data_IF_655692902939
#
_entry.id   IF_655692902939
#
_cell.length_a   1.000
_cell.length_b   1.000
_cell.length_c   1.000
_cell.angle_alpha   90.00
_cell.angle_beta   90.00
_cell.angle_gamma   90.00
#
_symmetry.space_group_name_H-M   'P 1'
#
loop_
_entity.id
_entity.type
_entity.pdbx_description
1 polymer ?
#
# COMPACT_ATOMS: atom_id res chain seq x y z
N UNK A 1 5.12 -17.01 27.45
CA UNK A 1 4.52 -16.90 26.24
C UNK A 1 4.19 -15.98 25.69
N UNK A 2 5.01 -14.91 24.64
CA UNK A 2 4.14 -13.59 24.40
C UNK A 2 4.88 -12.35 23.72
N UNK A 3 6.29 -13.61 23.28
CA UNK A 3 6.92 -12.19 22.42
C UNK A 3 6.76 -12.85 20.60
N UNK A 4 6.27 -13.82 20.39
CA UNK A 4 5.77 -13.97 19.13
C UNK A 4 4.46 -13.26 18.47
N UNK A 5 3.51 -12.76 19.19
CA UNK A 5 3.03 -11.63 18.78
C UNK A 5 2.87 -10.27 18.17
N UNK A 6 3.68 -9.97 18.90
CA UNK A 6 4.23 -8.97 18.73
C UNK A 6 5.18 -8.73 16.99
N UNK A 7 6.35 -9.74 16.85
CA UNK A 7 6.94 -10.32 15.93
C UNK A 7 6.25 -10.12 14.85
N UNK A 8 5.29 -10.95 14.84
CA UNK A 8 3.66 -11.14 13.79
C UNK A 8 3.01 -10.23 13.33
N UNK A 9 3.09 -9.15 13.94
CA UNK A 9 2.21 -7.72 14.09
C UNK A 9 3.03 -7.30 13.37
N UNK A 10 4.49 -6.78 12.95
CA UNK A 10 5.61 -6.55 12.51
C UNK A 10 6.11 -6.96 10.69
N UNK A 11 5.69 -8.64 11.04
CA UNK A 11 5.50 -9.15 9.59
C UNK A 11 4.52 -8.81 9.21
N UNK A 12 3.49 -8.62 9.50
CA UNK A 12 2.12 -8.22 8.87
C UNK A 12 2.34 -7.09 8.66
N UNK A 13 2.22 -6.02 9.41
CA UNK A 13 2.72 -4.68 8.44
C UNK A 13 3.77 -4.13 7.85
N UNK A 14 4.74 -4.89 7.69
CA UNK A 14 6.14 -5.35 6.47
C UNK A 14 5.11 -5.35 5.47
N UNK A 15 4.43 -6.57 5.22
CA UNK A 15 3.62 -7.36 4.39
C UNK A 15 2.88 -6.57 3.70
N UNK A 16 1.98 -5.16 4.82
CA UNK A 16 1.17 -4.64 3.81
C UNK A 16 1.46 -3.30 3.51
N UNK A 17 2.62 -2.50 3.90
CA UNK A 17 3.26 -1.49 3.98
C UNK A 17 4.14 -1.31 2.11
N UNK A 18 4.58 -2.69 2.67
CA UNK A 18 6.12 -2.88 1.54
C UNK A 18 6.10 -3.02 -0.18
N UNK A 19 4.14 -3.80 0.08
CA UNK A 19 3.82 -3.26 -1.67
C UNK A 19 3.70 -2.05 -1.85
N UNK A 20 2.72 -1.60 -1.03
CA UNK A 20 2.11 -0.08 -1.20
C UNK A 20 3.29 1.18 -1.64
N UNK A 21 4.51 0.54 -0.77
CA UNK A 21 5.28 1.40 -0.81
C UNK A 21 6.14 1.46 -2.53
N UNK A 22 6.14 0.18 -3.01
CA UNK A 22 6.63 0.32 -4.62
C UNK A 22 5.57 0.38 -5.63
N UNK A 23 4.40 0.46 -5.30
CA UNK A 23 3.00 0.03 -5.62
C UNK A 23 3.38 2.16 -5.83
N UNK A 24 2.53 3.06 -5.40
CA UNK A 24 2.63 4.48 -5.07
C UNK A 24 3.45 5.27 -6.17
N UNK A 25 4.99 5.43 -6.26
CA UNK A 25 5.65 5.66 -7.05
C UNK A 25 5.40 5.24 -8.64
N UNK A 26 4.94 4.75 -8.64
CA UNK A 26 4.71 3.93 -10.36
C UNK A 26 3.45 4.89 -10.33
N UNK A 27 2.65 5.35 -9.87
CA UNK A 27 1.04 6.04 -9.92
C UNK A 27 1.64 7.85 -9.03
N UNK A 28 2.78 8.00 -9.19
CA UNK A 28 3.41 9.33 -9.31
C UNK A 28 2.57 9.83 -7.62
N UNK A 29 2.20 8.43 -6.61
CA UNK A 29 2.15 9.23 -5.16
C UNK A 29 3.54 9.04 -4.46
N UNK A 30 4.04 10.08 -3.51
CA UNK A 30 4.84 9.76 -2.62
C UNK A 30 5.12 8.40 -1.85
N UNK A 31 6.32 7.73 -1.67
CA UNK A 31 6.53 6.89 -1.34
C UNK A 31 6.10 6.31 -0.13
N UNK A 32 6.28 7.81 0.55
CA UNK A 32 6.38 7.54 2.66
C UNK A 32 5.35 7.65 2.86
N UNK A 33 3.74 7.82 1.93
CA UNK A 33 2.45 7.91 2.20
C UNK A 33 2.22 6.12 2.49
N UNK A 34 2.67 5.17 1.99
CA UNK A 34 2.98 3.51 2.36
C UNK A 34 2.15 3.38 3.52
N UNK A 35 3.28 4.47 4.74
CA UNK A 35 2.94 4.04 5.94
C UNK A 35 1.70 4.56 6.56
N UNK A 36 0.78 5.08 5.85
CA UNK A 36 -0.85 5.32 6.06
C UNK A 36 -1.25 4.14 5.96
N UNK A 37 -0.91 3.05 4.70
CA UNK A 37 -1.81 2.13 4.50
C UNK A 37 -1.36 0.88 5.68
N UNK A 38 -1.16 1.42 6.82
CA UNK A 38 -1.11 0.79 7.81
C UNK A 38 -2.39 0.71 8.52
N UNK A 39 -3.21 1.71 8.54
CA UNK A 39 -4.53 1.96 8.73
C UNK A 39 -5.53 1.47 7.15
N UNK A 40 -6.03 0.54 7.52
CA UNK A 40 -7.04 -0.53 6.44
C UNK A 40 -7.99 0.46 5.22
N UNK A 41 -8.48 1.38 6.04
CA UNK A 41 -9.34 2.43 4.93
C UNK A 41 -8.37 2.94 4.64
N UNK A 42 -7.16 3.92 4.90
CA UNK A 42 -6.04 4.68 3.92
C UNK A 42 -5.93 4.00 2.61
N UNK A 43 -5.79 1.97 2.91
CA UNK A 43 -5.15 1.32 2.22
C UNK A 43 -6.24 0.95 0.86
N UNK A 44 -7.47 0.92 1.39
CA UNK A 44 -8.42 1.34 0.62
C UNK A 44 -8.44 2.68 -0.33
N UNK A 45 -8.34 4.05 0.37
CA UNK A 45 -8.44 4.80 -0.60
C UNK A 45 -7.37 5.19 -1.39
N UNK A 46 -6.41 4.41 -1.21
CA UNK A 46 -5.31 4.44 -2.30
C UNK A 46 -5.24 3.83 -2.98
N UNK A 47 -5.69 2.03 -3.12
CA UNK A 47 -6.38 0.97 -3.85
C UNK A 47 -7.18 1.89 -4.87
N UNK A 48 -8.20 2.93 -4.56
CA UNK A 48 -9.06 3.03 -5.05
C UNK A 48 -8.66 3.99 -6.01
N UNK A 49 -7.63 5.37 -5.42
CA UNK A 49 -6.92 6.14 -6.11
C UNK A 49 -6.08 5.51 -7.21
N UNK A 50 -5.64 4.22 -6.72
CA UNK A 50 -4.78 3.89 -8.08
C UNK A 50 -5.61 2.93 -8.95
N UNK A 51 -6.60 2.43 -8.68
CA UNK A 51 -7.22 2.07 -9.84
C UNK A 51 -8.17 3.18 -10.97
N UNK A 52 -8.52 4.09 -10.63
CA UNK A 52 -8.99 5.22 -11.26
C UNK A 52 -7.73 6.18 -11.95
N UNK A 53 -7.25 6.33 -11.38
CA UNK A 53 -5.70 7.07 -11.87
C UNK A 53 -5.63 6.35 -13.11
N UNK A 54 -5.10 5.02 -13.24
CA UNK A 54 -4.99 3.75 -14.33
C UNK A 54 -5.51 4.01 -15.53
N UNK A 55 -6.70 4.94 -15.35
CA UNK A 55 -7.85 5.15 -16.55
C UNK A 55 -7.52 5.77 -17.19
N UNK A 56 -5.85 6.10 -17.86
CA UNK A 56 -5.30 6.84 -18.91
C UNK A 56 -4.38 5.45 -19.48
N UNK A 57 -4.14 4.67 -18.77
CA UNK A 57 -2.76 3.68 -19.61
C UNK A 57 -2.74 2.23 -19.62
N UNK A 58 -4.09 2.02 -19.61
CA UNK A 58 -4.04 0.30 -19.09
C UNK A 58 -5.09 -0.51 -20.69
N UNK A 59 -5.31 0.15 -21.98
CA UNK A 59 -6.05 0.20 -22.67
C UNK A 59 -6.08 1.14 -23.77
N UNK A 60 -5.19 0.89 -25.33
CA UNK A 60 -4.58 0.86 -26.29
C UNK A 60 -3.44 1.16 -26.55
N UNK A 61 -2.91 0.19 -27.32
CA UNK A 61 -1.87 -0.12 -28.82
C UNK A 61 -1.43 -1.50 -29.34
#
# INVERSE_FOLDING_TARGET
>A
MGGGGLIWFLIIGVLIVVPFWKLLPRYGLPSWAALLTIFPLVALVFLWIMAFKDNGGGGRS
#
